data_IF_417985891563
#
_entry.id   IF_417985891563
#
_cell.length_a   1.000
_cell.length_b   1.000
_cell.length_c   1.000
_cell.angle_alpha   90.00
_cell.angle_beta   90.00
_cell.angle_gamma   90.00
#
_symmetry.space_group_name_H-M   'P 1'
#
loop_
_entity.id
_entity.type
_entity.pdbx_description
1 polymer ?
#
# COMPACT_ATOMS: atom_id res chain seq x y z
N UNK A 1 -17.93 1.16 1.17
CA UNK A 1 -17.73 0.07 0.37
C UNK A 1 -16.57 -0.94 0.01
N UNK A 2 -16.59 -2.03 0.10
CA UNK A 2 -15.90 -2.96 -0.55
C UNK A 2 -16.32 -4.33 -2.11
N UNK A 3 -15.80 -5.15 -2.25
CA UNK A 3 -16.34 -6.32 -3.08
C UNK A 3 -16.91 -6.75 -2.30
N UNK A 4 -18.32 -7.80 -2.89
CA UNK A 4 -18.97 -8.35 -2.11
C UNK A 4 -18.06 -9.69 -2.05
N UNK A 5 -18.68 -10.12 -0.20
CA UNK A 5 -17.35 -11.32 -0.31
C UNK A 5 -18.24 -12.44 0.65
N UNK A 6 -17.54 -13.59 1.19
CA UNK A 6 -18.10 -14.35 2.18
C UNK A 6 -17.15 -15.20 2.47
N UNK A 7 -17.15 -15.43 3.73
CA UNK A 7 -16.32 -16.29 4.63
C UNK A 7 -16.17 -17.93 4.71
N UNK A 8 -15.44 -18.72 4.90
CA UNK A 8 -15.44 -20.21 4.51
C UNK A 8 -14.65 -20.40 5.49
N UNK A 9 -14.50 -21.72 6.52
CA UNK A 9 -13.70 -22.58 7.44
C UNK A 9 -13.68 -23.70 6.91
N UNK A 10 -15.07 -24.06 6.00
CA UNK A 10 -14.63 -25.17 5.07
C UNK A 10 -14.22 -25.57 4.09
N UNK A 11 -13.57 -26.33 3.14
CA UNK A 11 -12.92 -26.15 1.75
C UNK A 11 -14.46 -26.69 0.86
N UNK A 12 -15.51 -27.45 1.30
CA UNK A 12 -16.42 -27.97 0.11
C UNK A 12 -17.43 -26.78 -0.35
N UNK A 13 -17.85 -25.69 1.14
CA UNK A 13 -18.33 -24.89 0.91
C UNK A 13 -17.79 -23.65 0.34
N UNK A 14 -16.30 -23.54 0.59
CA UNK A 14 -15.73 -22.58 -0.49
C UNK A 14 -15.64 -22.94 -1.67
N UNK A 15 -15.19 -23.97 -2.25
CA UNK A 15 -14.94 -24.65 -3.41
C UNK A 15 -16.47 -24.57 -4.41
N UNK A 16 -17.74 -24.57 -3.69
CA UNK A 16 -18.97 -24.70 -4.38
C UNK A 16 -19.09 -23.02 -4.27
N UNK A 17 -18.56 -22.06 -3.74
CA UNK A 17 -19.27 -20.84 -3.63
C UNK A 17 -18.30 -20.17 -4.97
N UNK A 18 -16.81 -20.66 -5.28
CA UNK A 18 -15.73 -20.48 -5.99
C UNK A 18 -16.87 -20.45 -7.61
N UNK A 19 -17.19 -22.03 -7.27
CA UNK A 19 -17.68 -22.74 -8.43
C UNK A 19 -19.08 -21.80 -9.23
N UNK A 20 -19.95 -21.64 -8.37
CA UNK A 20 -20.79 -20.43 -8.23
C UNK A 20 -20.90 -19.49 -8.78
N UNK A 21 -19.34 -18.75 -8.26
CA UNK A 21 -19.05 -17.26 -8.74
C UNK A 21 -18.42 -16.99 -10.05
N UNK A 22 -17.54 -17.85 -10.20
CA UNK A 22 -16.87 -18.06 -11.25
C UNK A 22 -15.39 -17.45 -11.07
N UNK A 23 -14.58 -17.19 -11.96
CA UNK A 23 -13.38 -16.43 -12.01
C UNK A 23 -13.52 -15.45 -13.46
N UNK A 24 -12.25 -13.97 -12.58
CA UNK A 24 -11.52 -13.63 -11.98
C UNK A 24 -12.39 -13.79 -10.40
N UNK A 25 -11.34 -14.26 -9.35
CA UNK A 25 -11.83 -14.42 -8.21
C UNK A 25 -10.85 -13.74 -7.23
N UNK A 26 -11.16 -13.51 -5.76
CA UNK A 26 -10.03 -13.25 -5.13
C UNK A 26 -10.09 -14.13 -3.75
N UNK A 27 -9.52 -14.38 -3.55
CA UNK A 27 -9.23 -15.56 -2.12
C UNK A 27 -7.81 -15.10 -0.78
N UNK A 28 -8.93 -14.41 0.06
CA UNK A 28 -7.18 -14.14 1.15
C UNK A 28 -7.56 -15.16 2.52
N UNK A 29 -6.40 -15.29 3.01
CA UNK A 29 -6.20 -15.93 4.32
C UNK A 29 -6.80 -14.85 5.22
N UNK A 30 -7.73 -15.10 6.39
CA UNK A 30 -8.51 -14.10 7.15
C UNK A 30 -7.74 -13.60 8.23
N UNK A 31 -6.44 -14.14 8.57
CA UNK A 31 -5.69 -13.96 9.73
C UNK A 31 -4.52 -13.46 8.82
N UNK A 32 -3.52 -12.70 10.13
CA UNK A 32 -2.20 -12.17 9.55
C UNK A 32 -1.50 -12.86 8.65
N UNK A 33 -1.55 -12.33 7.32
CA UNK A 33 -0.33 -13.14 6.55
C UNK A 33 0.85 -12.21 5.82
N UNK A 34 1.00 -11.21 6.51
CA UNK A 34 1.66 -9.98 6.19
C UNK A 34 1.69 -10.02 4.61
N UNK A 35 0.11 -9.64 4.00
CA UNK A 35 0.17 -9.45 2.61
C UNK A 35 0.40 -10.77 1.52
N UNK A 36 1.07 -11.27 2.36
CA UNK A 36 1.33 -13.07 1.38
C UNK A 36 0.35 -13.97 1.15
N UNK A 37 -1.42 -13.43 1.84
CA UNK A 37 -2.18 -14.38 1.86
C UNK A 37 -3.56 -13.86 1.08
N UNK A 38 -2.86 -13.19 -0.35
CA UNK A 38 -3.88 -12.74 -1.02
C UNK A 38 -3.53 -12.99 -2.53
N UNK A 39 -4.52 -14.40 -2.93
CA UNK A 39 -4.42 -14.96 -4.37
C UNK A 39 -5.64 -13.92 -4.89
N UNK A 40 -5.59 -13.58 -5.82
CA UNK A 40 -5.85 -13.21 -7.24
C UNK A 40 -5.73 -14.06 -8.35
N UNK A 41 -7.19 -14.87 -8.36
CA UNK A 41 -6.97 -16.23 -9.03
C UNK A 41 -7.92 -16.13 -10.58
N UNK A 42 -7.12 -16.04 -11.59
CA UNK A 42 -7.69 -15.66 -13.23
C UNK A 42 -8.57 -16.82 -13.50
N UNK A 43 -8.59 -17.82 -12.90
CA UNK A 43 -9.52 -19.12 -13.75
C UNK A 43 -10.00 -19.77 -12.55
N UNK A 44 -11.16 -20.47 -12.35
CA UNK A 44 -11.39 -21.48 -11.30
C UNK A 44 -10.72 -22.91 -10.39
N UNK A 45 -10.00 -23.40 -11.13
CA UNK A 45 -8.65 -24.07 -11.01
C UNK A 45 -7.91 -23.56 -10.36
N UNK A 46 -7.46 -22.11 -10.34
CA UNK A 46 -6.28 -21.57 -9.48
C UNK A 46 -7.21 -21.09 -7.84
N UNK A 47 -8.20 -20.88 -8.15
CA UNK A 47 -9.29 -20.24 -6.88
C UNK A 47 -9.32 -21.18 -6.28
N UNK A 48 -9.94 -22.62 -6.80
CA UNK A 48 -10.16 -23.65 -6.32
C UNK A 48 -8.68 -24.44 -5.25
N UNK A 49 -7.61 -24.30 -6.06
CA UNK A 49 -5.89 -24.68 -5.19
C UNK A 49 -5.95 -23.42 -4.49
N UNK A 50 -6.16 -22.61 -4.75
CA UNK A 50 -5.73 -21.35 -3.13
C UNK A 50 -6.61 -21.63 -2.01
N UNK A 51 -7.65 -22.02 -2.06
CA UNK A 51 -8.55 -22.27 -1.27
C UNK A 51 -8.08 -23.68 -0.50
N UNK A 52 -7.86 -24.58 -0.89
CA UNK A 52 -7.45 -26.14 -0.67
C UNK A 52 -6.09 -25.44 0.23
N UNK A 53 -5.22 -25.36 -0.49
CA UNK A 53 -3.69 -24.31 0.43
C UNK A 53 -3.95 -24.07 1.46
N UNK A 54 -4.60 -22.94 1.31
CA UNK A 54 -5.25 -22.32 2.61
C UNK A 54 -6.07 -22.72 3.91
N UNK A 55 -7.00 -23.82 3.51
CA UNK A 55 -7.98 -24.25 4.24
C UNK A 55 -7.29 -25.78 4.81
N UNK A 56 -6.11 -26.29 3.98
CA UNK A 56 -6.18 -27.74 3.84
C UNK A 56 -4.83 -27.74 4.10
N UNK A 57 -3.57 -27.21 3.50
CA UNK A 57 -2.22 -26.96 3.41
C UNK A 57 -1.69 -26.59 4.21
N UNK A 58 -2.18 -25.90 5.43
CA UNK A 58 -1.53 -25.06 6.29
C UNK A 58 -0.25 -24.19 6.22
N UNK A 59 -0.78 -23.03 4.55
CA UNK A 59 0.35 -22.68 4.10
C UNK A 59 0.85 -21.00 5.41
N UNK A 60 -0.37 -21.04 5.71
CA UNK A 60 -0.31 -19.68 6.65
C UNK A 60 -0.72 -20.01 8.03
N UNK A 61 -0.53 -21.50 8.36
CA UNK A 61 -0.65 -21.48 9.56
C UNK A 61 -1.82 -20.86 10.14
N UNK A 62 -2.51 -20.79 11.38
CA UNK A 62 -3.39 -20.30 11.74
C UNK A 62 -4.46 -19.13 11.04
N UNK A 63 -3.24 -18.10 10.08
CA UNK A 63 -3.95 -17.46 9.24
C UNK A 63 -5.03 -18.06 8.22
N UNK A 64 -4.75 -18.86 7.99
CA UNK A 64 -5.47 -20.20 6.51
C UNK A 64 -6.71 -21.01 7.23
N UNK A 65 -7.09 -21.15 8.28
CA UNK A 65 -8.10 -21.56 9.04
C UNK A 65 -9.32 -21.05 8.76
N UNK A 66 -9.66 -19.81 7.96
CA UNK A 66 -10.94 -18.88 7.72
C UNK A 66 -10.23 -18.59 6.27
N UNK A 67 -10.94 -18.42 4.88
CA UNK A 67 -10.39 -17.31 3.87
C UNK A 67 -12.19 -17.12 3.59
N UNK A 68 -11.24 -15.58 3.11
CA UNK A 68 -12.33 -14.74 2.46
C UNK A 68 -12.34 -14.96 1.11
N UNK A 69 -13.84 -15.04 0.37
CA UNK A 69 -13.71 -14.62 -0.88
C UNK A 69 -14.44 -13.66 -1.62
N UNK A 70 -14.07 -13.22 -2.30
CA UNK A 70 -14.21 -11.24 -2.68
C UNK A 70 -14.23 -11.60 -4.39
N UNK A 71 -15.34 -10.95 -4.79
CA UNK A 71 -15.30 -10.49 -5.87
C UNK A 71 -13.93 -9.76 -6.70
N UNK A 72 -13.45 -9.47 -7.99
CA UNK A 72 -12.99 -9.51 -8.15
C UNK A 72 -13.10 -7.94 -8.66
N UNK A 73 -12.44 -6.84 -8.26
CA UNK A 73 -12.54 -5.01 -8.26
C UNK A 73 -12.20 -5.01 -9.75
N UNK A 74 -12.58 -4.06 -10.60
CA UNK A 74 -11.79 -3.82 -11.69
C UNK A 74 -11.87 -2.27 -11.63
N UNK A 75 -10.86 -1.53 -11.96
CA UNK A 75 -10.50 -0.37 -11.72
C UNK A 75 -8.80 -0.01 -11.79
N UNK A 76 -8.60 1.51 -11.13
CA UNK A 76 -7.22 1.91 -10.38
C UNK A 76 -6.93 1.78 -9.06
N UNK A 77 -6.12 1.15 -8.67
CA UNK A 77 -5.46 1.64 -7.61
C UNK A 77 -5.21 2.48 -7.06
N UNK A 78 -5.45 2.53 -5.51
CA UNK A 78 -5.08 4.51 -5.60
C UNK A 78 -4.75 4.03 -3.80
N UNK A 79 -3.93 4.30 -3.01
CA UNK A 79 -3.86 4.86 -1.92
C UNK A 79 -3.44 6.00 -1.18
N UNK A 80 -4.94 5.85 -0.33
CA UNK A 80 -5.34 7.19 0.28
C UNK A 80 -4.87 6.97 1.68
N UNK A 81 -3.99 7.92 2.34
CA UNK A 81 -3.45 7.89 3.85
C UNK A 81 -4.31 8.59 4.32
N UNK A 82 -4.87 9.13 5.73
CA UNK A 82 -5.23 10.02 6.33
C UNK A 82 -4.68 9.95 8.09
N UNK A 83 -4.51 10.75 8.39
CA UNK A 83 -3.81 11.40 9.90
C UNK A 83 -5.27 11.53 10.59
N UNK A 84 -5.48 10.48 12.00
CA UNK A 84 -7.01 10.50 12.84
C UNK A 84 -6.35 10.43 13.82
N UNK A 85 -7.20 11.34 14.47
CA UNK A 85 -7.03 11.36 15.60
C UNK A 85 -7.54 11.32 16.86
N UNK A 86 -8.54 10.41 16.80
CA UNK A 86 -10.23 9.55 17.19
C UNK A 86 -11.38 9.98 16.91
N UNK A 87 -11.12 11.89 16.58
CA UNK A 87 -12.65 11.96 15.72
C UNK A 87 -12.31 13.08 14.70
N UNK A 88 -10.98 13.79 14.48
CA UNK A 88 -10.68 14.98 13.16
C UNK A 88 -9.77 13.53 12.37
N UNK A 89 -9.68 14.12 11.29
CA UNK A 89 -9.18 13.51 10.10
C UNK A 89 -8.35 14.52 9.17
N UNK A 90 -6.85 14.22 8.82
CA UNK A 90 -5.98 15.48 8.14
C UNK A 90 -6.27 14.05 7.20
N UNK A 91 -6.82 14.24 6.06
CA UNK A 91 -5.87 13.98 4.28
C UNK A 91 -4.55 14.02 4.42
N UNK A 92 -3.70 12.91 4.33
CA UNK A 92 -2.34 13.36 3.46
C UNK A 92 -2.74 13.50 1.89
N UNK A 93 -1.76 13.81 0.96
CA UNK A 93 -1.26 13.42 -0.83
C UNK A 93 -1.87 12.16 -0.54
N UNK A 94 -2.26 12.01 -1.81
CA UNK A 94 -2.76 10.78 -2.27
C UNK A 94 -1.50 9.95 -3.07
N UNK A 95 -1.66 9.00 -3.27
CA UNK A 95 -0.70 8.14 -4.29
C UNK A 95 -1.24 6.44 -4.67
N UNK A 96 -0.19 6.32 -5.86
CA UNK A 96 -0.59 5.32 -6.42
C UNK A 96 0.63 4.38 -6.35
N UNK A 97 0.82 2.90 -5.85
CA UNK A 97 1.99 1.76 -5.67
C UNK A 97 1.67 1.00 -6.79
N UNK A 98 2.69 0.15 -7.32
CA UNK A 98 3.04 -0.73 -8.07
C UNK A 98 3.48 -1.81 -7.34
N UNK A 99 3.01 -2.69 -7.54
CA UNK A 99 2.95 -3.99 -6.30
C UNK A 99 3.48 -5.37 -7.28
N UNK A 100 3.30 -4.73 -8.41
CA UNK A 100 3.64 -6.17 -9.27
C UNK A 100 5.41 -6.24 -9.76
N UNK A 101 6.01 -6.91 -9.31
CA UNK A 101 7.87 -6.95 -9.61
C UNK A 101 8.13 -6.31 -11.17
N UNK A 102 7.45 -7.60 -11.98
CA UNK A 102 8.17 -6.82 -13.17
C UNK A 102 7.46 -6.15 -14.15
N UNK A 103 8.38 -5.63 -15.30
CA UNK A 103 7.48 -4.29 -15.93
C UNK A 103 6.01 -4.63 -16.92
N UNK A 104 5.31 -4.28 -16.86
CA UNK A 104 3.83 -4.04 -17.22
C UNK A 104 3.03 -4.71 -16.48
N UNK A 105 3.19 -4.31 -15.32
CA UNK A 105 2.17 -4.66 -14.13
C UNK A 105 2.44 -6.40 -14.13
N UNK A 106 3.44 -7.07 -14.00
CA UNK A 106 3.46 -8.55 -14.13
C UNK A 106 4.43 -8.71 -13.06
N UNK A 107 4.47 -9.96 -12.97
CA UNK A 107 4.91 -11.16 -12.45
C UNK A 107 4.41 -11.12 -10.97
N UNK A 108 5.19 -11.73 -9.82
CA UNK A 108 4.33 -11.74 -8.56
C UNK A 108 4.40 -9.90 -7.89
N UNK A 109 3.15 -10.18 -7.11
CA UNK A 109 3.20 -9.34 -6.00
C UNK A 109 4.24 -9.19 -4.68
N UNK A 110 4.69 -8.07 -4.78
CA UNK A 110 5.53 -7.74 -3.80
C UNK A 110 4.62 -6.72 -2.63
N UNK A 111 5.70 -6.18 -1.48
CA UNK A 111 5.67 -5.17 -0.78
C UNK A 111 5.42 -3.42 -1.81
N UNK A 112 5.39 -3.31 -2.70
CA UNK A 112 5.53 -2.39 -3.58
C UNK A 112 7.09 -2.01 -4.06
N UNK A 113 6.71 -2.10 -5.42
CA UNK A 113 7.89 -1.23 -5.84
C UNK A 113 8.13 0.02 -6.55
N UNK A 114 7.66 0.98 -6.07
CA UNK A 114 7.98 2.24 -6.55
C UNK A 114 6.03 2.65 -6.22
N UNK A 115 6.22 3.82 -5.93
CA UNK A 115 4.90 4.83 -5.89
C UNK A 115 5.14 6.50 -6.75
N UNK A 116 4.51 6.81 -6.56
CA UNK A 116 3.55 8.22 -7.23
C UNK A 116 3.05 8.74 -6.29
N UNK A 117 3.10 10.41 -6.30
CA UNK A 117 2.06 11.55 -5.37
C UNK A 117 2.03 12.41 -6.34
N UNK A 118 1.31 13.66 -6.64
CA UNK A 118 -0.28 12.50 -6.30
C UNK A 118 -0.77 11.39 -7.51
N UNK A 119 -1.75 10.49 -6.63
CA UNK A 119 -2.62 9.70 -7.84
C UNK A 119 -3.42 10.83 -8.49
N UNK A 120 -3.43 10.42 -9.92
CA UNK A 120 -4.23 11.06 -11.15
C UNK A 120 -5.54 10.47 -10.85
N UNK A 121 -5.69 9.30 -10.44
CA UNK A 121 -7.15 8.59 -10.56
C UNK A 121 -8.19 9.33 -9.68
N UNK A 122 -7.42 9.91 -8.63
CA UNK A 122 -7.75 10.94 -7.68
C UNK A 122 -8.07 12.15 -7.37
N UNK A 123 -8.80 12.04 -8.29
CA UNK A 123 -9.42 13.80 -8.51
C UNK A 123 -10.49 14.32 -7.72
N UNK A 124 -10.52 16.04 -7.48
CA UNK A 124 -10.97 16.48 -6.12
C UNK A 124 -12.79 15.62 -5.66
N UNK A 125 -13.39 14.82 -7.26
CA UNK A 125 -14.22 14.72 -6.75
C UNK A 125 -14.15 13.16 -6.12
N UNK A 126 -13.09 12.23 -6.37
CA UNK A 126 -13.03 11.20 -6.13
C UNK A 126 -12.66 10.96 -4.72
N UNK A 127 -12.11 12.27 -4.41
CA UNK A 127 -11.26 12.72 -2.88
C UNK A 127 -12.41 12.86 -1.64
N UNK A 128 -13.58 13.52 -2.43
CA UNK A 128 -14.60 14.04 -1.41
C UNK A 128 -15.66 13.06 -1.24
N UNK A 129 -15.82 11.68 -2.49
CA UNK A 129 -16.43 10.71 -2.56
C UNK A 129 -15.51 9.53 -1.48
N UNK A 130 -14.23 9.04 -1.48
CA UNK A 130 -13.11 8.95 -0.32
C UNK A 130 -13.25 8.85 0.76
N UNK A 131 -13.90 10.03 0.86
CA UNK A 131 -13.95 11.14 2.91
C UNK A 131 -15.26 10.61 2.99
N UNK A 132 -16.11 10.50 2.26
CA UNK A 132 -17.60 10.30 2.98
C UNK A 132 -17.77 8.92 2.52
N UNK A 133 -17.05 8.07 2.24
CA UNK A 133 -17.90 6.92 2.10
C UNK A 133 -16.80 6.15 2.51
N UNK A 134 -15.75 6.30 2.93
CA UNK A 134 -14.98 5.52 3.07
C UNK A 134 -13.73 6.04 4.75
N UNK A 135 -13.40 6.73 4.78
CA UNK A 135 -12.37 7.06 5.42
C UNK A 135 -13.90 7.73 7.19
N UNK A 136 -14.41 8.57 6.59
CA UNK A 136 -15.34 9.21 7.72
C UNK A 136 -16.05 8.09 8.32
N UNK A 137 -17.08 7.59 7.75
CA UNK A 137 -17.36 6.19 8.30
C UNK A 137 -16.52 4.79 9.32
N UNK A 138 -15.47 4.70 8.61
CA UNK A 138 -14.65 3.64 9.09
C UNK A 138 -13.96 4.56 10.50
N UNK A 139 -14.07 5.76 10.58
CA UNK A 139 -13.45 6.19 11.88
C UNK A 139 -14.45 6.55 12.90
N UNK A 140 -15.69 6.86 12.51
CA UNK A 140 -16.85 7.21 13.53
C UNK A 140 -17.19 5.21 13.76
N UNK A 141 -16.85 4.75 12.78
CA UNK A 141 -17.14 3.16 13.36
C UNK A 141 -16.75 2.43 14.73
N UNK A 142 -15.31 2.82 14.32
CA UNK A 142 -14.53 2.37 14.99
C UNK A 142 -14.54 3.19 16.61
N UNK A 143 -14.66 4.50 16.58
CA UNK A 143 -15.48 5.34 17.63
C UNK A 143 -16.57 4.64 18.48
N UNK A 144 -17.43 4.29 17.94
CA UNK A 144 -18.75 3.90 18.11
C UNK A 144 -18.55 2.45 18.42
N UNK A 145 -17.68 1.83 18.27
CA UNK A 145 -17.18 0.28 18.51
C UNK A 145 -16.38 0.57 19.60
N UNK A 146 -15.97 1.48 20.46
CA UNK A 146 -14.90 1.86 21.69
C UNK A 146 -13.85 1.88 21.61
N UNK A 147 -13.21 1.65 20.26
CA UNK A 147 -11.78 1.47 19.67
C UNK A 147 -11.40 2.60 18.49
N UNK A 148 -11.50 4.08 19.55
CA UNK A 148 -11.45 5.36 18.81
C UNK A 148 -9.73 5.10 18.28
N UNK A 149 -9.74 5.54 16.87
CA UNK A 149 -9.03 5.28 16.00
C UNK A 149 -7.47 6.90 16.07
N UNK A 150 -6.54 6.54 16.79
CA UNK A 150 -5.45 7.52 16.66
C UNK A 150 -4.12 7.22 15.40
N UNK A 151 -3.62 7.58 14.95
CA UNK A 151 -2.88 7.22 13.67
C UNK A 151 -2.74 7.69 12.35
N UNK A 152 -1.96 6.78 11.88
CA UNK A 152 -1.90 6.77 9.49
C UNK A 152 -2.78 6.04 9.88
N UNK A 153 -4.19 6.11 9.12
CA UNK A 153 -5.20 5.12 8.44
C UNK A 153 -4.51 4.95 6.99
N UNK A 154 -4.43 3.98 6.46
CA UNK A 154 -4.01 3.60 4.94
C UNK A 154 -5.31 2.64 4.43
N UNK A 155 -5.79 3.50 3.15
CA UNK A 155 -7.11 2.51 2.81
C UNK A 155 -6.63 2.22 1.75
N UNK A 156 -6.11 1.20 0.95
CA UNK A 156 -6.17 1.25 -0.33
C UNK A 156 -7.44 1.02 -0.98
N UNK A 157 -7.51 1.49 -2.34
CA UNK A 157 -8.70 1.40 -2.37
C UNK A 157 -8.61 1.04 -4.64
N UNK A 158 -10.09 0.17 -5.39
CA UNK A 158 -9.93 0.44 -6.29
C UNK A 158 -11.35 0.99 -6.52
N UNK A 159 -10.81 2.07 -7.43
CA UNK A 159 -11.59 2.91 -7.53
C UNK A 159 -11.56 2.78 -9.28
N UNK A 160 -13.21 2.68 -9.61
CA UNK A 160 -13.68 1.92 -10.76
C UNK A 160 -13.95 3.16 -11.88
N UNK A 161 -14.19 3.03 -13.51
CA UNK A 161 -14.47 4.34 -14.18
C UNK A 161 -15.15 5.07 -13.88
N UNK A 162 -16.34 4.88 -12.70
CA UNK A 162 -17.53 6.18 -12.53
C UNK A 162 -16.75 6.79 -11.28
N UNK A 163 -15.51 6.91 -10.31
CA UNK A 163 -15.10 7.18 -9.33
C UNK A 163 -15.55 6.94 -8.45
N UNK A 164 -16.34 5.73 -8.46
CA UNK A 164 -16.44 5.24 -7.24
C UNK A 164 -15.30 4.67 -6.19
N UNK A 165 -14.67 4.81 -5.21
CA UNK A 165 -14.06 4.17 -4.42
C UNK A 165 -14.39 3.15 -4.10
N UNK A 166 -14.00 1.54 -3.96
CA UNK A 166 -14.02 0.08 -3.31
C UNK A 166 -12.74 -0.35 -2.04
N UNK A 167 -12.82 -0.45 -0.67
CA UNK A 167 -12.15 -0.90 -0.14
C UNK A 167 -11.38 -2.44 -0.26
N UNK A 168 -10.07 -2.33 -0.68
CA UNK A 168 -9.74 -3.11 -0.98
C UNK A 168 -9.06 -3.82 0.36
N UNK A 169 -7.99 -2.94 1.31
CA UNK A 169 -7.14 -3.02 2.58
C UNK A 169 -7.31 -1.82 3.37
N UNK A 170 -7.35 -1.89 4.57
CA UNK A 170 -6.80 -0.93 5.76
C UNK A 170 -5.52 -1.32 6.04
N UNK A 171 -4.56 -0.33 6.32
CA UNK A 171 -3.13 -0.47 7.49
C UNK A 171 -3.48 0.25 8.43
N UNK A 172 -3.19 -0.09 9.19
CA UNK A 172 -2.82 0.95 10.40
C UNK A 172 -1.25 1.44 10.71
N UNK A 173 -0.84 2.17 9.42
CA UNK A 173 0.34 2.75 9.36
C UNK A 173 0.68 3.69 8.28
N UNK A 174 1.33 4.17 8.01
CA UNK A 174 1.99 5.14 6.80
C UNK A 174 2.55 4.03 5.64
N UNK A 175 1.97 4.54 4.48
CA UNK A 175 2.43 3.28 3.28
C UNK A 175 4.02 3.06 3.45
N UNK A 176 4.00 1.75 2.59
CA UNK A 176 5.33 1.64 1.90
C UNK A 176 5.47 1.09 0.63
N UNK A 177 5.60 1.45 -0.72
CA UNK A 177 6.91 2.68 -0.77
C UNK A 177 5.95 3.94 -0.92
N UNK A 178 4.75 4.41 -0.54
CA UNK A 178 4.03 5.80 -0.59
C UNK A 178 4.73 6.52 0.46
N UNK A 179 5.38 6.10 1.74
CA UNK A 179 5.88 7.51 2.48
C UNK A 179 7.22 8.09 1.87
N UNK A 180 7.71 7.61 1.11
CA UNK A 180 8.88 8.45 0.28
C UNK A 180 8.42 9.43 -0.53
N UNK A 181 7.80 9.01 -1.81
CA UNK A 181 7.11 10.36 -2.88
C UNK A 181 6.51 11.27 -1.88
N UNK A 182 5.27 10.85 -0.84
CA UNK A 182 4.28 11.71 -0.37
C UNK A 182 5.66 13.10 0.33
N UNK A 183 6.39 12.18 1.43
CA UNK A 183 7.20 12.66 2.17
C UNK A 183 8.36 14.24 1.25
N UNK A 184 8.44 13.32 0.13
CA UNK A 184 9.01 14.41 -0.71
C UNK A 184 8.15 15.63 -1.20
N UNK A 185 6.73 15.94 -0.82
CA UNK A 185 5.81 16.56 -1.14
C UNK A 185 5.51 17.34 -0.04
N UNK A 186 5.85 16.79 0.92
CA UNK A 186 5.12 17.15 2.40
C UNK A 186 5.80 18.72 2.58
N UNK A 187 5.16 19.72 2.99
CA UNK A 187 6.32 21.12 3.49
C UNK A 187 5.77 21.56 4.82
N UNK A 188 4.76 20.71 5.05
CA UNK A 188 4.65 20.79 6.81
C UNK A 188 5.68 20.49 7.72
N UNK A 189 6.00 20.97 9.02
CA UNK A 189 6.66 19.90 9.63
C UNK A 189 5.76 18.47 10.23
N UNK A 190 5.77 17.45 9.85
CA UNK A 190 5.52 16.05 10.24
C UNK A 190 5.37 16.11 11.91
N UNK A 191 6.24 16.05 12.48
CA UNK A 191 6.56 16.29 13.81
C UNK A 191 5.65 16.80 14.37
N UNK A 192 5.57 18.34 14.01
CA UNK A 192 3.76 19.63 14.56
C UNK A 192 2.52 18.45 14.22
N UNK A 193 2.64 17.92 12.84
CA UNK A 193 1.39 17.26 12.26
C UNK A 193 1.09 15.99 13.85
N UNK A 194 2.22 14.84 13.47
CA UNK A 194 1.82 14.70 15.01
C UNK A 194 1.50 14.67 16.59
N UNK A 195 1.94 15.99 16.70
CA UNK A 195 1.87 16.36 18.04
C UNK A 195 0.58 16.53 18.37
N UNK A 196 -0.03 17.24 17.43
CA UNK A 196 -1.51 18.07 17.33
C UNK A 196 -2.46 16.47 17.01
N UNK A 197 -2.56 15.51 16.47
CA UNK A 197 -2.78 14.31 16.11
C UNK A 197 -2.84 13.64 17.52
N UNK A 198 -1.45 13.68 18.22
CA UNK A 198 -1.52 13.00 19.73
C UNK A 198 -2.25 13.98 20.97
N UNK A 199 -2.77 15.38 20.36
CA UNK A 199 -3.45 16.05 21.08
C UNK A 199 -5.18 15.95 21.00
N UNK A 200 -5.83 15.62 20.25
CA UNK A 200 -6.77 15.51 19.35
C UNK A 200 -7.27 16.86 18.90
N UNK A 201 -6.11 17.42 18.44
CA UNK A 201 -6.01 19.01 17.48
C UNK A 201 -6.03 18.68 15.66
N UNK A 202 -6.59 17.69 15.29
CA UNK A 202 -6.28 18.23 13.71
C UNK A 202 -6.97 18.89 13.14
N UNK A 203 -8.15 18.86 13.86
CA UNK A 203 -8.74 20.20 13.59
C UNK A 203 -9.09 21.88 13.08
N UNK A 204 -7.38 21.54 13.93
CA UNK A 204 -6.27 23.33 13.77
C UNK A 204 -5.10 23.01 12.42
N UNK A 205 -4.95 21.72 12.33
CA UNK A 205 -3.65 20.92 11.71
C UNK A 205 -4.00 21.49 10.03
N UNK A 206 -3.16 22.01 9.33
CA UNK A 206 -3.42 22.24 8.34
C UNK A 206 -1.95 21.38 7.27
N UNK A 207 -2.31 20.23 6.10
CA UNK A 207 -0.97 19.79 5.52
C UNK A 207 -0.58 20.57 4.14
N UNK A 208 0.54 21.55 3.79
CA UNK A 208 0.67 22.46 3.04
C UNK A 208 1.57 21.49 1.85
N UNK A 209 1.74 21.35 0.82
CA UNK A 209 1.88 20.35 -0.53
C UNK A 209 2.82 20.90 -1.64
N UNK A 210 3.54 20.51 -1.63
CA UNK A 210 5.19 20.70 -3.08
C UNK A 210 3.63 20.43 -3.85
N UNK A 211 3.42 21.35 -5.51
CA UNK A 211 2.44 21.18 -6.14
C UNK A 211 3.49 19.97 -7.42
N UNK A 212 4.37 20.37 -7.52
CA UNK A 212 4.97 19.12 -8.00
C UNK A 212 4.88 17.69 -7.55
N UNK A 213 4.40 16.87 -8.67
CA UNK A 213 4.63 15.06 -8.37
C UNK A 213 5.98 14.45 -7.81
N UNK A 214 5.78 13.94 -7.27
CA UNK A 214 7.30 13.31 -6.79
C UNK A 214 6.77 11.14 -7.17
N UNK A 215 8.01 10.76 -7.73
CA UNK A 215 7.95 9.32 -7.71
C UNK A 215 9.36 8.85 -6.84
N UNK A 216 8.98 7.38 -6.28
CA UNK A 216 9.84 7.24 -5.36
C UNK A 216 10.01 5.49 -6.00
N UNK A 217 11.41 4.97 -6.83
CA UNK A 217 11.68 3.48 -7.54
C UNK A 217 12.39 2.81 -6.30
N UNK A 218 11.55 1.72 -6.05
CA UNK A 218 12.22 0.59 -5.08
C UNK A 218 13.47 -0.19 -5.87
N UNK A 219 14.91 -0.17 -5.20
CA UNK A 219 15.74 -1.30 -5.14
C UNK A 219 15.49 -2.26 -4.89
N UNK A 220 15.26 -3.28 -5.04
CA UNK A 220 15.04 -4.72 -4.87
C UNK A 220 16.58 -5.60 -4.53
N UNK A 221 16.76 -6.65 -3.51
CA UNK A 221 17.45 -7.26 -3.24
C UNK A 221 17.39 -8.54 -4.28
N UNK A 222 18.52 -9.15 -5.03
CA UNK A 222 18.19 -10.14 -6.40
C UNK A 222 17.54 -11.29 -6.00
N UNK A 223 16.52 -11.71 -6.24
CA UNK A 223 16.40 -12.75 -6.27
C UNK A 223 14.43 -12.29 -5.59
N UNK A 224 14.23 -10.94 -4.96
CA UNK A 224 12.72 -10.33 -4.41
C UNK A 224 11.58 -11.22 -5.11
N UNK A 225 10.46 -10.86 -4.40
CA UNK A 225 10.26 -10.72 -3.27
C UNK A 225 10.31 -12.62 -2.51
N UNK A 226 10.59 -13.22 -3.00
CA UNK A 226 11.02 -14.63 -2.30
C UNK A 226 12.76 -14.90 -1.75
N UNK A 227 13.31 -15.86 -2.19
CA UNK A 227 14.63 -15.94 -1.47
C UNK A 227 16.06 -15.03 -2.26
N UNK A 228 16.70 -13.71 -1.27
CA UNK A 228 17.28 -12.98 -1.23
C UNK A 228 18.52 -13.39 -0.77
N UNK A 229 20.01 -12.73 -1.40
CA UNK A 229 20.46 -12.60 -0.16
C UNK A 229 21.13 -11.10 0.03
N UNK A 230 21.63 -11.13 1.41
CA UNK A 230 22.08 -10.31 2.33
C UNK A 230 23.80 -9.83 2.62
N UNK A 231 23.82 -8.79 2.68
CA UNK A 231 25.07 -8.25 3.09
C UNK A 231 26.05 -7.92 2.05
N UNK A 232 25.01 -7.62 0.61
CA UNK A 232 26.48 -7.30 -0.28
C UNK A 232 26.62 -5.19 -0.12
N UNK A 233 27.59 -5.15 -0.49
CA UNK A 233 27.64 -3.72 -0.15
C UNK A 233 27.28 -2.72 -1.16
N UNK A 234 26.55 -1.40 -0.55
CA UNK A 234 26.10 -0.87 -1.38
C UNK A 234 26.95 0.63 -2.07
N UNK A 235 27.00 0.97 -2.76
CA UNK A 235 28.11 2.08 -3.38
C UNK A 235 27.36 3.18 -3.72
N UNK A 236 28.26 4.33 -4.09
CA UNK A 236 27.27 5.37 -4.80
C UNK A 236 26.21 6.37 -3.91
N UNK A 237 26.51 6.43 -2.22
CA UNK A 237 25.72 6.56 -1.61
C UNK A 237 25.91 8.28 -0.95
N UNK A 238 27.42 8.34 -1.31
CA UNK A 238 27.85 9.90 -0.73
C UNK A 238 27.59 10.61 -2.17
N UNK A 239 26.95 10.57 -3.17
CA UNK A 239 26.56 11.34 -4.31
C UNK A 239 26.46 13.03 -4.05
N UNK A 240 26.47 13.76 -4.40
CA UNK A 240 25.63 15.17 -4.11
C UNK A 240 24.43 14.95 -5.17
N UNK A 241 23.41 15.11 -4.34
CA UNK A 241 21.84 14.69 -4.89
C UNK A 241 21.46 16.27 -4.69
N UNK A 242 20.50 16.73 -5.78
CA UNK A 242 19.56 18.08 -5.61
C UNK A 242 18.31 17.71 -4.62
N UNK A 243 18.32 19.24 -3.85
CA UNK A 243 17.10 19.28 -3.29
C UNK A 243 15.89 18.70 -3.71
N UNK A 244 15.38 18.44 -5.34
CA UNK A 244 14.51 17.53 -5.41
C UNK A 244 14.81 15.91 -5.65
N UNK A 245 15.83 15.31 -5.11
CA UNK A 245 15.64 14.50 -5.05
C UNK A 245 16.72 13.77 -3.75
N UNK A 246 16.38 12.56 -3.68
CA UNK A 246 16.36 11.49 -2.17
C UNK A 246 16.58 10.25 -2.43
N UNK A 247 17.40 9.73 -1.82
CA UNK A 247 17.49 8.22 -1.77
C UNK A 247 17.18 7.63 -0.17
N UNK A 248 16.30 7.27 0.15
CA UNK A 248 15.84 6.42 1.31
C UNK A 248 16.34 5.15 1.53
N UNK A 249 16.79 4.76 2.81
CA UNK A 249 17.21 3.60 3.16
C UNK A 249 16.04 2.89 3.70
N UNK A 250 15.52 1.50 3.60
CA UNK A 250 14.92 0.68 3.56
C UNK A 250 15.71 -0.54 4.25
N UNK A 251 15.90 -1.76 3.52
CA UNK A 251 16.23 -2.75 4.18
C UNK A 251 17.88 -2.87 4.06
N UNK A 252 18.55 -2.32 4.50
CA UNK A 252 20.13 -1.75 5.09
C UNK A 252 20.43 -1.91 6.30
N UNK A 253 21.63 -2.52 6.19
CA UNK A 253 22.53 -2.01 7.94
C UNK A 253 23.87 -0.86 7.54
N UNK A 254 24.45 -0.61 8.22
CA UNK A 254 25.79 -0.23 8.41
C UNK A 254 26.64 -1.00 9.51
N UNK A 255 27.87 -1.32 8.87
CA UNK A 255 28.70 -2.61 9.49
C UNK A 255 30.40 -2.18 8.44
N UNK A 256 30.78 -1.55 10.32
CA UNK A 256 32.50 -1.33 9.47
C UNK A 256 32.69 -0.01 8.35
N UNK A 257 31.78 0.98 8.70
CA UNK A 257 31.60 2.19 8.02
C UNK A 257 30.81 2.30 6.36
N UNK A 258 30.64 0.82 6.36
CA UNK A 258 29.77 0.49 5.18
C UNK A 258 28.23 0.31 5.30
N UNK A 259 27.66 0.67 4.13
CA UNK A 259 26.21 0.26 4.27
C UNK A 259 26.09 -0.96 3.43
N UNK A 260 25.50 -1.76 3.89
CA UNK A 260 24.93 -3.55 3.21
C UNK A 260 23.37 -3.98 3.34
N UNK A 261 23.18 -4.09 1.77
CA UNK A 261 21.91 -5.11 1.92
C UNK A 261 21.43 -6.00 2.71
N UNK A 262 20.61 -5.71 3.51
CA UNK A 262 19.83 -6.37 4.67
C UNK A 262 18.25 -6.52 4.94
N UNK A 263 17.72 -5.85 3.45
CA UNK A 263 15.86 -6.42 3.13
C UNK A 263 15.96 -6.92 2.12
N UNK A 264 14.69 -7.30 1.52
CA UNK A 264 14.44 -7.44 0.48
C UNK A 264 14.17 -6.31 -0.74
N UNK A 265 13.64 -5.22 -0.28
CA UNK A 265 13.43 -3.71 -0.63
C UNK A 265 14.76 -2.93 -0.03
N UNK A 266 15.46 -2.66 -0.43
CA UNK A 266 16.92 -1.98 -0.16
C UNK A 266 16.68 -0.39 0.09
N UNK A 267 16.87 0.19 -0.78
CA UNK A 267 16.40 1.45 -1.39
C UNK A 267 15.00 2.11 -1.87
N UNK A 268 15.03 3.39 -1.55
CA UNK A 268 14.25 3.88 -2.26
C UNK A 268 14.48 5.24 -3.24
N UNK A 269 15.17 5.19 -3.97
CA UNK A 269 15.40 6.59 -5.48
C UNK A 269 14.07 7.66 -5.29
N UNK A 270 13.91 8.34 -4.53
CA UNK A 270 12.74 9.82 -4.46
C UNK A 270 13.26 10.87 -5.27
N UNK A 271 12.13 11.37 -6.56
CA UNK A 271 12.47 12.72 -7.16
C UNK A 271 11.11 13.35 -7.29
N UNK A 272 11.20 14.84 -7.60
CA UNK A 272 10.17 15.51 -7.92
C UNK A 272 10.65 16.10 -9.27
N UNK A 273 9.29 16.20 -9.89
CA UNK A 273 9.25 16.69 -11.28
C UNK A 273 7.66 17.06 -11.81
N UNK A 274 8.27 18.07 -12.82
CA UNK A 274 7.12 18.75 -13.45
C UNK A 274 6.13 17.88 -13.88
N UNK A 275 6.16 16.83 -13.94
CA UNK A 275 5.19 16.03 -14.13
C UNK A 275 5.37 14.36 -13.36
N UNK A 276 5.00 13.77 -13.31
CA UNK A 276 4.77 12.39 -13.13
C UNK A 276 5.80 11.54 -13.99
N UNK A 277 5.90 11.70 -15.15
CA UNK A 277 6.87 10.76 -16.17
C UNK A 277 8.40 11.57 -16.19
N UNK A 278 8.49 13.01 -15.52
CA UNK A 278 9.83 14.03 -15.26
C UNK A 278 10.33 13.17 -14.03
N UNK A 279 9.38 13.17 -12.56
CA UNK A 279 10.07 12.48 -11.58
C UNK A 279 10.48 11.40 -11.53
N UNK A 280 9.36 10.27 -12.00
CA UNK A 280 10.01 9.37 -12.47
C UNK A 280 11.62 9.21 -13.15
N UNK A 281 11.39 9.70 -14.40
CA UNK A 281 12.95 9.77 -15.22
C UNK A 281 13.83 10.14 -13.90
N UNK A 282 13.73 11.09 -13.24
CA UNK A 282 14.62 12.02 -12.50
C UNK A 282 15.27 10.50 -11.38
N UNK A 283 13.36 9.98 -10.62
CA UNK A 283 14.34 9.06 -9.76
C UNK A 283 14.77 7.81 -9.70
N UNK A 284 14.89 7.57 -11.79
CA UNK A 284 15.57 6.35 -12.68
C UNK A 284 17.13 7.03 -12.85
N UNK A 285 17.23 8.38 -13.07
CA UNK A 285 18.68 8.72 -12.68
C UNK A 285 19.70 8.66 -11.64
N UNK A 286 18.39 8.95 -10.37
CA UNK A 286 19.16 8.40 -8.92
C UNK A 286 19.20 7.22 -8.55
N UNK A 287 18.61 5.99 -9.10
CA UNK A 287 18.61 4.90 -9.07
C UNK A 287 19.72 3.74 -9.88
#
# INVERSE_FOLDING_TARGET
PTAAFETFTDTASAVSYVQSRGAPIVIKADGLAAGKGVIVAETEAQAIAAVEDMLQGNKYGNAGHRVVIEDFLVGEEASFIAMVDGENILPMASSQDHKARDNGDKGPNTGGMGAYSPAPVVSHAVHERIMEQVIRPTVAGMTSDGHPYVGFLYAGLMIDQDGNPSVVEFNCRFGDPEAQPVMMRLQSDLTELCQLALAGRLDSARAHWDERPAAGVVLAAGGYPDNYQKGAVIKGLDAQHSDSQKIFHAGTREENGQVLTHGGRVLCAAALGQSVAAAQRSAYELA
#
